data_IF_299498303233
#
_entry.id   IF_299498303233
#
_cell.length_a   1.000
_cell.length_b   1.000
_cell.length_c   1.000
_cell.angle_alpha   90.00
_cell.angle_beta   90.00
_cell.angle_gamma   90.00
#
_symmetry.space_group_name_H-M   'P 1'
#
loop_
_entity.id
_entity.type
_entity.pdbx_description
1 polymer ?
#
# COMPACT_ATOMS: atom_id res chain seq x y z
N UNK A 1 -5.87 2.41 -0.58
CA UNK A 1 -5.33 1.35 -1.17
C UNK A 1 -6.11 2.35 -3.29
N UNK A 2 -5.35 2.29 -3.98
CA UNK A 2 -5.37 2.54 -5.31
C UNK A 2 -6.36 1.31 -6.02
N UNK A 3 -5.38 0.17 -6.05
CA UNK A 3 -6.21 -1.37 -6.66
C UNK A 3 -7.74 -1.66 -5.67
N UNK A 4 -8.47 -1.70 -6.55
CA UNK A 4 -9.73 -2.43 -6.35
C UNK A 4 -9.64 -3.94 -5.95
N UNK A 5 -10.38 -4.20 -4.70
CA UNK A 5 -10.04 -6.06 -4.79
C UNK A 5 -11.42 -6.38 -4.93
N UNK A 6 -11.26 -8.24 -5.31
CA UNK A 6 -12.07 -8.41 -6.24
C UNK A 6 -13.28 -8.84 -5.45
N UNK A 7 -14.47 -8.53 -5.78
CA UNK A 7 -15.92 -9.37 -4.77
C UNK A 7 -16.23 -7.74 -4.82
N UNK A 8 -15.51 -6.38 -5.28
CA UNK A 8 -16.66 -5.16 -4.79
C UNK A 8 -17.29 -4.52 -5.93
N UNK A 9 -16.53 -4.80 -7.28
CA UNK A 9 -17.30 -4.57 -8.54
C UNK A 9 -18.26 -5.26 -9.04
N UNK A 10 -19.25 -4.61 -9.70
CA UNK A 10 -20.46 -5.36 -10.28
C UNK A 10 -20.11 -5.80 -11.37
N UNK A 11 -20.49 -6.68 -12.39
CA UNK A 11 -20.26 -7.59 -13.22
C UNK A 11 -20.40 -6.93 -14.71
N UNK A 12 -20.71 -6.02 -14.98
CA UNK A 12 -20.80 -4.68 -16.22
C UNK A 12 -19.61 -4.30 -16.31
N UNK A 13 -18.99 -3.21 -14.86
CA UNK A 13 -18.07 -2.46 -14.43
C UNK A 13 -16.98 -3.61 -14.88
N UNK A 14 -17.10 -4.85 -13.86
CA UNK A 14 -15.88 -5.98 -14.71
C UNK A 14 -15.65 -6.15 -16.25
N UNK A 15 -16.85 -6.13 -17.05
CA UNK A 15 -16.48 -6.36 -18.22
C UNK A 15 -16.42 -5.02 -18.98
N UNK A 16 -16.64 -4.28 -19.07
CA UNK A 16 -16.32 -2.69 -19.60
C UNK A 16 -14.60 -2.69 -19.33
N UNK A 17 -14.82 -2.58 -17.74
CA UNK A 17 -13.17 -2.25 -17.64
C UNK A 17 -11.69 -3.50 -18.14
N UNK A 18 -12.40 -5.01 -18.11
CA UNK A 18 -11.68 -5.71 -18.85
C UNK A 18 -11.25 -5.69 -20.48
N UNK A 19 -12.53 -4.99 -21.25
CA UNK A 19 -12.93 -4.85 -22.35
C UNK A 19 -11.89 -3.46 -22.83
N UNK A 20 -11.53 -2.54 -22.13
CA UNK A 20 -11.02 -1.59 -22.74
C UNK A 20 -9.60 -1.56 -22.15
N UNK A 21 -9.20 -2.60 -20.71
CA UNK A 21 -8.13 -3.12 -20.45
C UNK A 21 -7.21 -3.67 -21.65
N UNK A 22 -7.96 -4.87 -21.73
CA UNK A 22 -7.62 -5.46 -23.25
C UNK A 22 -7.10 -5.04 -24.43
N UNK A 23 -7.71 -3.91 -24.65
CA UNK A 23 -7.63 -3.14 -26.32
C UNK A 23 -7.16 -2.25 -25.45
N UNK A 24 -6.62 -1.83 -24.63
CA UNK A 24 -5.43 -0.64 -24.46
C UNK A 24 -3.99 -1.48 -24.45
N UNK A 25 -4.43 -2.88 -24.22
CA UNK A 25 -3.11 -4.21 -23.77
C UNK A 25 -2.43 -4.08 -25.34
N UNK A 26 -3.38 -4.37 -26.07
CA UNK A 26 -3.42 -4.91 -27.52
C UNK A 26 -2.54 -3.70 -28.01
N UNK A 27 -2.96 -2.30 -27.86
CA UNK A 27 -2.74 -1.18 -29.10
C UNK A 27 -1.43 -0.89 -28.30
N UNK A 28 -1.25 -1.28 -26.83
CA UNK A 28 0.64 -1.11 -26.28
C UNK A 28 1.24 -2.00 -26.35
N UNK A 29 0.88 -3.36 -27.02
CA UNK A 29 1.98 -4.42 -27.42
C UNK A 29 2.36 -4.20 -28.75
N UNK A 30 1.21 -3.98 -29.96
CA UNK A 30 1.69 -3.39 -31.08
C UNK A 30 2.75 -2.51 -31.52
N UNK A 31 2.28 -1.06 -30.45
CA UNK A 31 3.26 -0.52 -30.84
C UNK A 31 4.47 -0.74 -29.72
N UNK A 32 4.96 -1.73 -29.16
CA UNK A 32 5.65 -1.84 -28.35
C UNK A 32 6.96 -2.40 -29.40
N UNK A 33 8.55 -1.60 -29.86
CA UNK A 33 9.14 -2.05 -30.69
C UNK A 33 10.51 -2.61 -29.49
N UNK A 34 10.83 -3.55 -30.29
CA UNK A 34 11.85 -4.70 -29.47
C UNK A 34 12.74 -3.65 -28.91
N UNK A 35 13.20 -2.53 -29.03
CA UNK A 35 14.18 -1.97 -28.21
C UNK A 35 13.88 -1.80 -27.08
N UNK A 36 12.68 -1.07 -27.15
CA UNK A 36 11.76 -0.83 -25.89
C UNK A 36 11.90 -1.91 -24.75
N UNK A 37 11.57 -2.77 -24.52
CA UNK A 37 10.78 -3.88 -24.51
C UNK A 37 12.05 -3.86 -22.86
N UNK A 38 13.13 -3.41 -22.56
CA UNK A 38 14.07 -3.51 -21.74
C UNK A 38 13.55 -2.11 -20.65
N UNK A 39 12.91 -1.37 -21.33
CA UNK A 39 12.94 0.35 -20.65
C UNK A 39 11.35 -0.33 -20.07
N UNK A 40 10.40 -1.56 -20.80
CA UNK A 40 9.07 -1.53 -20.54
C UNK A 40 9.45 -1.97 -19.20
N UNK A 41 10.21 -3.58 -18.76
CA UNK A 41 10.22 -3.95 -17.99
C UNK A 41 11.24 -3.59 -16.99
N UNK A 42 11.91 -2.39 -16.67
CA UNK A 42 12.26 -1.76 -16.04
C UNK A 42 11.25 -0.70 -15.14
N UNK A 43 10.23 -0.39 -16.08
CA UNK A 43 9.10 0.97 -15.30
C UNK A 43 8.35 -0.15 -14.57
N UNK A 44 8.00 -1.11 -15.13
CA UNK A 44 6.76 -2.74 -14.59
C UNK A 44 7.37 -2.77 -13.47
N UNK A 45 8.79 -2.99 -13.05
CA UNK A 45 9.57 -3.05 -11.82
C UNK A 45 9.61 -2.01 -10.64
N UNK A 46 10.01 -0.98 -11.54
CA UNK A 46 9.61 0.13 -10.83
C UNK A 46 8.32 0.40 -10.43
N UNK A 47 7.22 0.68 -10.61
CA UNK A 47 6.15 0.76 -10.56
C UNK A 47 5.60 -0.60 -8.99
N UNK A 48 5.71 -1.80 -9.52
CA UNK A 48 5.81 -3.11 -8.85
C UNK A 48 6.40 -2.39 -7.15
N UNK A 49 7.38 -1.71 -7.15
CA UNK A 49 8.33 -2.08 -6.19
C UNK A 49 7.51 -0.30 -5.23
N UNK A 50 7.43 0.77 -6.28
CA UNK A 50 6.52 1.53 -5.92
C UNK A 50 5.51 1.53 -5.04
N UNK A 51 4.62 0.45 -5.20
CA UNK A 51 3.61 0.37 -5.10
C UNK A 51 3.21 -0.11 -3.67
N UNK A 52 4.98 -0.65 -2.81
CA UNK A 52 5.10 -1.50 -1.97
C UNK A 52 5.73 -0.16 -0.49
N UNK A 53 5.23 0.87 -1.14
CA UNK A 53 5.89 1.94 -0.29
C UNK A 53 4.61 2.63 0.51
N UNK A 54 4.23 2.51 1.03
CA UNK A 54 3.09 3.10 2.04
C UNK A 54 2.98 4.32 2.65
N UNK A 55 2.12 5.34 2.55
CA UNK A 55 2.16 6.08 3.45
C UNK A 55 0.63 6.04 4.10
N UNK A 56 1.18 6.67 5.30
CA UNK A 56 -0.47 6.62 6.40
C UNK A 56 -0.85 7.96 5.98
N UNK A 57 -2.10 8.04 5.75
CA UNK A 57 -2.91 9.31 5.11
C UNK A 57 -4.34 9.06 6.11
N UNK A 58 -4.43 9.72 7.07
CA UNK A 58 -5.58 9.24 8.13
C UNK A 58 -5.40 7.71 7.87
N UNK A 59 -7.39 7.47 8.62
CA UNK A 59 -7.22 5.94 8.16
C UNK A 59 -7.08 5.35 7.81
N UNK A 60 -6.36 5.50 6.68
CA UNK A 60 -5.95 4.23 5.53
C UNK A 60 -4.34 5.21 5.18
N UNK A 61 -4.21 3.78 3.92
CA UNK A 61 -3.09 4.34 3.71
C UNK A 61 -2.70 4.32 1.98
N UNK A 62 -1.85 5.16 2.05
CA UNK A 62 -1.60 5.04 0.19
C UNK A 62 -0.41 4.81 -0.47
N UNK A 63 0.11 4.23 -1.79
CA UNK A 63 1.19 4.39 -2.53
C UNK A 63 1.38 5.21 -3.57
N UNK A 64 2.94 5.35 -4.17
CA UNK A 64 2.81 5.96 -5.23
C UNK A 64 2.45 4.89 -6.27
N UNK A 65 2.15 5.59 -7.47
CA UNK A 65 1.09 5.17 -8.51
C UNK A 65 2.12 5.47 -9.50
N UNK A 66 2.94 6.27 -9.58
CA UNK A 66 3.92 7.14 -10.59
C UNK A 66 3.40 6.70 -12.20
N UNK A 67 1.81 6.79 -12.22
CA UNK A 67 1.15 6.92 -13.70
C UNK A 67 1.66 8.00 -14.85
N UNK A 68 2.10 9.03 -14.33
CA UNK A 68 2.65 10.45 -15.01
C UNK A 68 4.23 9.92 -15.22
N UNK A 69 5.09 9.78 -14.21
CA UNK A 69 6.10 9.16 -14.90
C UNK A 69 6.25 7.82 -15.78
N UNK A 70 5.34 7.06 -16.07
CA UNK A 70 5.14 5.53 -16.98
C UNK A 70 4.63 6.45 -18.14
N UNK A 71 3.34 7.40 -17.72
CA UNK A 71 3.13 7.58 -18.99
C UNK A 71 3.93 8.74 -20.12
N UNK A 72 4.64 9.68 -19.87
CA UNK A 72 5.86 10.81 -20.13
C UNK A 72 6.55 9.79 -21.06
N UNK A 73 7.21 8.18 -20.11
CA UNK A 73 8.32 7.69 -20.30
C UNK A 73 7.50 6.83 -21.45
N UNK A 74 6.54 5.69 -21.50
CA UNK A 74 6.10 4.97 -22.63
C UNK A 74 5.09 5.15 -23.70
N UNK A 75 4.28 6.05 -23.00
CA UNK A 75 3.27 6.50 -23.76
C UNK A 75 1.93 5.24 -23.86
N UNK A 76 1.72 4.51 -24.80
CA UNK A 76 0.88 3.53 -25.06
C UNK A 76 1.46 2.18 -24.38
N UNK A 77 2.53 2.24 -24.47
CA UNK A 77 3.25 0.99 -23.86
C UNK A 77 3.10 0.81 -22.22
N UNK A 78 2.48 1.73 -21.46
CA UNK A 78 2.08 1.96 -19.90
C UNK A 78 1.50 0.72 -20.06
N UNK A 79 0.65 0.50 -20.79
CA UNK A 79 -0.40 -0.44 -20.59
C UNK A 79 0.44 -1.79 -20.21
N UNK A 80 1.43 -2.80 -21.16
CA UNK A 80 2.10 -3.63 -21.00
C UNK A 80 2.91 -3.51 -19.50
N UNK A 81 3.19 -2.31 -19.19
CA UNK A 81 4.47 -1.93 -18.22
C UNK A 81 3.14 -2.34 -17.33
N UNK A 82 1.99 -1.23 -16.57
CA UNK A 82 1.21 -1.61 -15.82
C UNK A 82 0.72 -2.72 -15.83
N UNK A 83 0.18 -3.55 -16.53
CA UNK A 83 -0.51 -5.10 -16.55
C UNK A 83 0.71 -5.89 -16.21
N UNK A 84 1.89 -6.03 -16.17
CA UNK A 84 2.90 -6.70 -15.81
C UNK A 84 2.83 -6.72 -14.45
N UNK A 85 3.31 -5.49 -13.92
CA UNK A 85 3.21 -4.90 -12.39
C UNK A 85 1.77 -5.48 -11.41
N UNK A 86 0.93 -5.36 -12.28
CA UNK A 86 -0.48 -5.70 -11.17
C UNK A 86 -0.85 -6.99 -11.39
N UNK A 87 -0.14 -7.70 -12.06
CA UNK A 87 -0.18 -9.46 -12.49
C UNK A 87 0.81 -9.35 -11.41
N UNK A 88 1.88 -9.35 -11.09
CA UNK A 88 2.96 -9.68 -9.90
C UNK A 88 2.35 -9.45 -8.90
N UNK A 89 1.57 -8.10 -8.39
CA UNK A 89 1.36 -7.48 -7.17
C UNK A 89 0.10 -8.47 -7.12
N UNK A 90 -0.94 -8.93 -7.68
CA UNK A 90 -1.89 -9.81 -7.24
C UNK A 90 -1.80 -10.75 -7.08
N UNK A 91 -0.45 -11.96 -7.80
CA UNK A 91 0.24 -12.88 -7.38
C UNK A 91 0.73 -13.20 -6.12
N UNK A 92 1.68 -12.23 -6.10
CA UNK A 92 2.87 -11.93 -4.71
C UNK A 92 1.87 -11.57 -3.61
N UNK A 93 1.44 -10.39 -3.66
CA UNK A 93 0.94 -9.82 -2.39
C UNK A 93 -0.47 -9.96 -2.27
N UNK A 94 -1.35 -10.46 -3.37
CA UNK A 94 -2.98 -10.37 -3.07
C UNK A 94 -3.43 -8.96 -3.11
N UNK A 95 -2.74 -8.14 -4.18
CA UNK A 95 -3.34 -7.07 -4.37
C UNK A 95 -4.07 -6.75 -5.13
N UNK A 96 -5.39 -6.23 -5.04
CA UNK A 96 -6.48 -6.07 -6.00
C UNK A 96 -6.91 -7.52 -5.86
N UNK A 97 -6.49 -8.45 -7.59
CA UNK A 97 -7.65 -9.56 -7.81
C UNK A 97 -7.11 -9.86 -9.09
N UNK A 98 -7.65 -10.98 -9.61
CA UNK A 98 -7.73 -11.68 -11.25
C UNK A 98 -8.73 -11.32 -11.77
N UNK A 99 -10.30 -11.16 -11.21
CA UNK A 99 -11.13 -10.65 -11.75
C UNK A 99 -11.24 -9.16 -11.93
N UNK A 100 -10.65 -8.93 -11.26
CA UNK A 100 -10.74 -6.97 -11.01
C UNK A 100 -9.62 -6.45 -11.63
N UNK A 101 -8.49 -7.40 -12.51
CA UNK A 101 -7.50 -6.62 -12.96
C UNK A 101 -7.49 -5.98 -13.81
N UNK A 102 -8.60 -6.57 -15.01
CA UNK A 102 -8.98 -5.85 -16.15
C UNK A 102 -9.79 -4.21 -15.72
N UNK A 103 -10.07 -3.49 -14.85
CA UNK A 103 -10.79 -2.78 -14.52
C UNK A 103 -9.25 -1.81 -13.79
N UNK A 104 -8.12 -2.47 -12.63
CA UNK A 104 -7.37 -1.88 -12.40
C UNK A 104 -6.62 -1.87 -13.30
N UNK A 105 -5.95 -2.49 -14.29
CA UNK A 105 -5.41 -1.90 -15.77
C UNK A 105 -5.52 -0.77 -15.99
N UNK A 106 -7.20 -0.46 -16.94
CA UNK A 106 -8.00 0.55 -17.07
C UNK A 106 -7.62 1.53 -16.65
N UNK A 107 -7.70 1.42 -15.05
CA UNK A 107 -8.01 2.77 -14.18
C UNK A 107 -6.56 3.01 -13.93
N UNK A 108 -5.31 2.47 -14.31
CA UNK A 108 -4.13 3.19 -13.90
C UNK A 108 -3.56 3.27 -15.56
N UNK A 109 -3.88 2.56 -16.53
CA UNK A 109 -3.18 2.66 -17.41
C UNK A 109 -3.50 3.31 -19.07
N UNK A 110 -4.99 3.98 -18.84
CA UNK A 110 -5.48 5.06 -19.13
C UNK A 110 -4.84 6.44 -19.23
N UNK A 111 -5.13 6.47 -17.65
CA UNK A 111 -4.63 8.10 -17.20
C UNK A 111 -3.48 8.18 -17.68
N UNK A 112 -2.33 7.34 -17.31
CA UNK A 112 -0.90 7.03 -17.61
C UNK A 112 -0.41 7.56 -19.64
N UNK A 113 -1.39 6.98 -20.42
CA UNK A 113 -1.52 7.39 -21.87
C UNK A 113 -1.61 8.65 -21.38
N UNK A 114 -2.88 8.85 -20.94
CA UNK A 114 -3.48 10.11 -21.20
C UNK A 114 -1.79 11.16 -20.87
N UNK A 115 -1.34 10.76 -19.75
CA UNK A 115 -0.38 11.69 -19.54
C UNK A 115 1.20 11.91 -20.62
N UNK A 116 1.22 10.80 -21.02
CA UNK A 116 2.08 11.00 -22.48
C UNK A 116 2.22 11.57 -23.63
N UNK A 117 0.09 11.49 -23.96
CA UNK A 117 -0.24 11.95 -25.18
C UNK A 117 -0.38 13.92 -24.79
N UNK A 118 -0.45 14.48 -23.75
CA UNK A 118 -0.94 15.24 -23.31
C UNK A 118 0.38 16.32 -22.97
N UNK A 119 1.53 15.34 -22.25
CA UNK A 119 2.68 16.28 -21.69
C UNK A 119 4.32 16.06 -22.75
N UNK A 120 4.26 14.81 -23.61
CA UNK A 120 5.26 14.77 -23.74
C UNK A 120 5.79 15.70 -25.29
N UNK A 121 4.60 16.11 -26.06
CA UNK A 121 4.65 17.54 -26.91
C UNK A 121 5.49 18.53 -25.90
N UNK A 122 4.89 19.06 -24.60
CA UNK A 122 5.57 20.09 -24.06
C UNK A 122 6.82 20.02 -23.67
N UNK A 123 7.02 18.83 -22.59
CA UNK A 123 8.60 18.59 -22.42
C UNK A 123 9.63 18.29 -23.55
N UNK A 124 9.37 17.87 -24.43
CA UNK A 124 9.98 18.03 -25.39
C UNK A 124 10.37 19.28 -26.43
N UNK A 125 9.31 20.17 -26.52
CA UNK A 125 9.18 21.25 -27.30
C UNK A 125 9.74 22.52 -26.15
N UNK A 126 9.80 22.54 -25.31
CA UNK A 126 10.14 23.49 -24.36
C UNK A 126 11.16 23.04 -23.23
N UNK A 127 12.34 22.78 -23.17
CA UNK A 127 12.84 22.03 -22.07
C UNK A 127 13.04 22.69 -20.65
N UNK A 128 12.80 24.08 -20.96
CA UNK A 128 12.72 24.76 -19.76
C UNK A 128 11.06 24.92 -18.83
N UNK A 129 10.52 24.44 -19.28
CA UNK A 129 9.17 23.88 -19.07
C UNK A 129 8.73 22.25 -18.93
N UNK A 130 10.05 21.92 -19.42
CA UNK A 130 10.28 20.16 -19.14
C UNK A 130 10.01 19.74 -18.36
N UNK A 131 10.57 19.86 -16.56
CA UNK A 131 10.48 19.77 -15.34
C UNK A 131 8.94 19.88 -14.55
N UNK A 132 8.32 20.98 -14.82
CA UNK A 132 7.49 21.69 -14.60
C UNK A 132 6.74 20.57 -15.48
N UNK A 133 6.03 20.27 -16.43
CA UNK A 133 5.20 19.48 -17.21
C UNK A 133 5.10 18.42 -16.63
N UNK A 134 6.57 17.48 -16.79
CA UNK A 134 6.69 16.81 -15.71
C UNK A 134 5.91 16.32 -14.58
N UNK A 135 6.26 17.50 -13.80
CA UNK A 135 5.50 17.39 -12.42
C UNK A 135 3.76 17.48 -12.41
N UNK A 136 3.56 18.30 -13.34
CA UNK A 136 2.31 18.31 -13.91
C UNK A 136 1.59 17.11 -14.12
N UNK A 137 2.30 16.41 -14.90
CA UNK A 137 1.67 14.82 -15.29
C UNK A 137 1.76 13.93 -14.48
N UNK A 138 2.50 14.01 -13.02
CA UNK A 138 2.40 13.45 -11.75
C UNK A 138 1.65 13.45 -11.45
N UNK A 139 1.17 14.48 -11.52
CA UNK A 139 0.05 15.48 -10.41
C UNK A 139 -1.74 14.78 -11.00
N UNK A 140 -1.48 15.18 -12.40
CA UNK A 140 -2.68 14.84 -13.74
C UNK A 140 -2.66 13.36 -13.15
N UNK A 141 -1.45 12.11 -13.66
CA UNK A 141 -1.89 11.11 -13.28
C UNK A 141 -2.26 10.30 -12.47
N UNK A 142 -2.31 10.64 -10.55
CA UNK A 142 -2.77 10.12 -9.59
C UNK A 142 -4.35 10.88 -9.80
N UNK A 143 -4.66 12.07 -9.97
CA UNK A 143 -6.03 12.71 -10.23
C UNK A 143 -7.15 11.97 -11.05
N UNK A 144 -6.42 11.40 -12.04
CA UNK A 144 -7.63 10.63 -13.37
C UNK A 144 -7.60 9.43 -13.10
N UNK A 145 -6.59 8.65 -12.68
CA UNK A 145 -6.37 7.42 -12.00
C UNK A 145 -7.75 7.11 -10.96
N UNK A 146 -7.28 7.81 -9.61
CA UNK A 146 -8.47 8.32 -8.84
C UNK A 146 -9.78 8.73 -8.93
N UNK A 147 -10.05 9.48 -10.20
CA UNK A 147 -11.50 9.60 -10.91
C UNK A 147 -11.67 8.38 -11.32
N UNK A 148 -11.23 7.33 -12.38
CA UNK A 148 -11.93 6.36 -12.77
C UNK A 148 -11.84 5.13 -11.64
N UNK A 149 -10.93 4.96 -10.51
CA UNK A 149 -11.15 4.33 -9.23
C UNK A 149 -13.23 4.83 -8.90
N UNK A 150 -12.85 6.40 -8.46
CA UNK A 150 -14.24 6.68 -7.91
C UNK A 150 -15.39 6.42 -9.10
N UNK A 151 -14.78 6.49 -10.14
CA UNK A 151 -16.42 5.96 -11.04
C UNK A 151 -16.48 4.83 -11.34
N UNK A 152 -15.91 3.70 -10.99
CA UNK A 152 -15.77 2.66 -11.28
C UNK A 152 -16.40 1.80 -9.79
N UNK A 153 -16.35 2.58 -8.73
CA UNK A 153 -16.82 2.37 -7.17
C UNK A 153 -18.32 3.26 -7.01
N UNK A 154 -18.60 4.03 -7.80
CA UNK A 154 -19.39 4.56 -8.12
C UNK A 154 -20.79 3.91 -9.14
N UNK A 155 -20.31 3.33 -10.42
CA UNK A 155 -21.04 2.55 -11.23
C UNK A 155 -21.33 1.11 -10.42
N UNK A 156 -20.26 0.67 -9.06
CA UNK A 156 -20.73 -0.92 -8.95
C UNK A 156 -22.15 -0.55 -7.66
N UNK A 157 -21.95 0.63 -6.97
CA UNK A 157 -23.50 0.58 -6.42
C UNK A 157 -23.31 2.04 -5.59
N UNK A 158 -24.39 2.08 -4.74
CA UNK A 158 -24.68 3.71 -4.28
C UNK A 158 -24.01 3.98 -2.97
N UNK A 159 -23.72 2.03 -2.21
CA UNK A 159 -23.42 1.97 -0.64
C UNK A 159 -21.92 2.22 -1.23
N UNK A 160 -21.04 2.45 -2.42
CA UNK A 160 -19.85 3.03 -2.48
C UNK A 160 -19.67 4.16 -2.96
N UNK A 161 -20.46 5.11 -2.82
CA UNK A 161 -20.10 6.49 -3.01
C UNK A 161 -18.90 7.09 -1.83
N UNK A 162 -19.51 6.80 -0.58
CA UNK A 162 -18.53 7.22 0.45
C UNK A 162 -16.81 7.07 0.18
N UNK A 163 -17.21 5.63 0.00
CA UNK A 163 -15.99 5.63 -0.36
C UNK A 163 -15.17 5.58 -1.59
N UNK A 164 -15.85 6.07 -3.08
CA UNK A 164 -15.52 6.62 -3.79
C UNK A 164 -15.11 8.41 -3.80
N UNK A 165 -15.51 9.19 -2.81
CA UNK A 165 -15.70 10.33 -2.31
C UNK A 165 -14.08 10.45 -1.56
N UNK A 166 -13.54 9.18 -0.50
CA UNK A 166 -12.63 9.31 0.61
C UNK A 166 -11.47 8.77 -0.96
N UNK A 167 -11.76 8.02 -1.98
CA UNK A 167 -10.50 7.84 -2.20
C UNK A 167 -9.82 9.07 -3.00
N UNK A 168 -10.90 9.99 -3.26
CA UNK A 168 -10.60 11.43 -3.73
C UNK A 168 -9.53 12.04 -2.72
N UNK A 169 -10.32 12.14 -1.64
CA UNK A 169 -9.74 12.93 -0.71
C UNK A 169 -8.34 12.37 0.20
N UNK A 170 -8.46 11.14 0.15
CA UNK A 170 -6.53 10.82 0.44
C UNK A 170 -5.98 10.95 -0.47
N UNK A 171 -5.98 10.53 -1.63
CA UNK A 171 -5.10 11.33 -2.71
C UNK A 171 -4.15 12.24 -2.85
N UNK A 172 -5.14 13.15 -2.16
CA UNK A 172 -4.67 14.91 -2.55
C UNK A 172 -3.26 14.77 -2.36
N UNK A 173 -3.12 14.95 -1.43
CA UNK A 173 -1.06 14.43 -0.48
C UNK A 173 -0.19 13.88 -2.03
N UNK A 174 -0.88 12.90 -2.31
CA UNK A 174 0.15 11.65 -3.32
C UNK A 174 -0.09 12.52 -4.21
N UNK A 175 -1.22 12.95 -4.76
CA UNK A 175 -0.44 13.93 -5.83
C UNK A 175 0.11 14.76 -5.88
N UNK A 176 1.07 15.41 -4.50
CA UNK A 176 1.71 16.57 -4.17
C UNK A 176 3.32 16.09 -4.67
N UNK A 177 3.30 14.61 -3.91
CA UNK A 177 4.45 13.81 -3.47
C UNK A 177 4.79 13.11 -5.11
N UNK A 178 3.78 12.73 -6.16
CA UNK A 178 3.91 12.31 -7.17
C UNK A 178 4.33 13.37 -8.22
N UNK A 179 4.12 14.65 -8.04
CA UNK A 179 4.22 15.59 -9.04
C UNK A 179 5.65 16.00 -8.84
N UNK A 180 6.05 15.61 -7.27
CA UNK A 180 7.19 16.50 -6.88
C UNK A 180 8.28 15.04 -7.58
N UNK A 181 8.31 13.85 -7.40
CA UNK A 181 9.03 12.76 -7.73
C UNK A 181 9.08 13.01 -8.98
N UNK A 182 7.87 12.91 -10.05
CA UNK A 182 8.04 12.65 -11.37
C UNK A 182 8.59 14.05 -12.11
N UNK A 183 8.48 15.17 -11.11
CA UNK A 183 9.38 16.38 -11.62
C UNK A 183 10.86 16.06 -11.41
N UNK A 184 11.45 15.85 -10.28
CA UNK A 184 12.74 15.60 -9.72
C UNK A 184 13.30 14.19 -10.95
N UNK A 185 12.55 12.96 -11.15
CA UNK A 185 12.81 12.04 -11.99
C UNK A 185 13.01 13.18 -13.14
N UNK A 186 12.19 13.21 -14.44
CA UNK A 186 12.19 14.02 -15.31
C UNK A 186 13.43 14.92 -15.65
N UNK A 187 13.33 15.52 -14.42
CA UNK A 187 14.72 16.72 -14.35
C UNK A 187 16.20 16.06 -14.37
N UNK A 188 16.10 14.82 -13.72
CA UNK A 188 17.49 13.95 -13.65
C UNK A 188 17.54 13.68 -14.91
N UNK A 189 16.50 13.01 -15.75
CA UNK A 189 16.80 12.07 -16.80
C UNK A 189 17.05 13.41 -17.54
N UNK A 190 16.53 14.57 -17.90
CA UNK A 190 16.62 15.38 -18.94
C UNK A 190 17.79 15.37 -19.15
N UNK A 191 19.01 15.99 -18.21
CA UNK A 191 20.07 16.20 -17.51
C UNK A 191 20.96 15.26 -17.76
N UNK A 192 20.63 13.62 -17.61
CA UNK A 192 21.78 12.93 -17.62
C UNK A 192 21.64 12.20 -19.44
N UNK A 193 20.65 11.95 -19.75
CA UNK A 193 20.06 11.34 -21.12
C UNK A 193 18.95 12.29 -21.50
N UNK A 194 18.75 13.27 -22.20
CA UNK A 194 17.79 14.04 -22.99
C UNK A 194 16.58 13.39 -24.04
N UNK A 195 17.45 12.09 -24.36
CA UNK A 195 16.84 10.94 -24.96
C UNK A 195 16.05 10.11 -24.42
N UNK A 196 15.97 9.97 -23.52
CA UNK A 196 15.28 8.87 -22.24
C UNK A 196 13.50 9.13 -22.51
N UNK A 197 13.25 10.62 -21.79
CA UNK A 197 12.20 10.54 -22.45
C UNK A 197 11.22 10.36 -23.97
N UNK A 198 12.06 9.51 -24.29
CA UNK A 198 11.57 8.71 -25.99
C UNK A 198 12.50 7.56 -25.91
N UNK A 199 13.65 7.02 -25.52
CA UNK A 199 14.79 5.99 -25.19
C UNK A 199 15.21 5.69 -24.40
N UNK A 200 15.16 4.35 -23.90
CA UNK A 200 15.37 3.83 -22.53
C UNK A 200 16.93 3.55 -21.97
N UNK A 201 16.85 3.41 -20.81
CA UNK A 201 17.84 2.64 -20.02
C UNK A 201 18.55 3.25 -18.13
N UNK A 202 18.28 4.53 -17.87
CA UNK A 202 19.29 4.92 -16.93
C UNK A 202 17.87 4.87 -15.51
N UNK A 203 17.13 4.35 -15.33
CA UNK A 203 16.22 4.82 -14.27
C UNK A 203 16.15 3.37 -13.20
N UNK A 204 17.34 2.69 -13.80
CA UNK A 204 17.42 1.98 -12.36
C UNK A 204 18.41 2.14 -11.75
N UNK A 205 19.72 3.40 -12.61
CA UNK A 205 20.65 4.14 -11.59
C UNK A 205 20.33 4.69 -10.62
N UNK A 206 19.75 5.79 -10.43
CA UNK A 206 18.52 7.03 -9.89
C UNK A 206 16.96 6.29 -8.57
N UNK A 207 16.78 4.84 -9.02
CA UNK A 207 15.94 4.61 -7.97
C UNK A 207 16.94 3.48 -7.42
N UNK A 208 18.12 3.35 -7.49
CA UNK A 208 18.63 2.53 -6.39
C UNK A 208 19.71 3.52 -5.97
N UNK A 209 20.18 4.31 -6.25
CA UNK A 209 20.68 6.05 -5.56
C UNK A 209 19.59 6.24 -4.25
N UNK A 210 18.21 6.38 -4.81
CA UNK A 210 17.52 7.10 -4.08
C UNK A 210 17.34 6.07 -3.21
N UNK A 211 17.21 4.77 -3.05
CA UNK A 211 16.80 3.48 -2.24
C UNK A 211 18.15 3.44 -1.27
N UNK A 212 19.15 3.63 -1.94
CA UNK A 212 20.19 3.75 -0.71
C UNK A 212 20.64 4.99 -0.08
N UNK A 213 20.55 5.96 -0.51
CA UNK A 213 20.04 7.55 0.28
C UNK A 213 18.94 7.65 0.79
N UNK A 214 17.74 6.73 1.14
CA UNK A 214 16.82 6.57 2.29
C UNK A 214 17.75 5.22 2.77
N UNK A 215 18.58 5.92 4.03
CA UNK A 215 18.63 4.97 4.80
C UNK A 215 17.56 4.44 5.41
N UNK A 216 17.79 3.01 6.14
CA UNK A 216 16.82 2.54 7.02
C UNK A 216 15.46 3.26 7.60
N UNK A 217 14.63 3.55 7.18
CA UNK A 217 13.49 3.84 7.58
C UNK A 217 12.81 3.20 8.73
N UNK A 218 13.52 2.57 9.66
CA UNK A 218 12.98 1.30 10.66
C UNK A 218 11.45 2.00 10.90
N UNK A 219 10.89 2.24 10.28
CA UNK A 219 9.65 2.16 10.65
C UNK A 219 9.18 0.81 11.50
N UNK A 220 9.65 0.78 12.50
CA UNK A 220 9.10 0.11 13.14
C UNK A 220 7.84 0.06 14.54
N UNK A 221 6.77 -0.15 13.80
CA UNK A 221 5.59 -0.10 14.04
C UNK A 221 5.25 -0.66 15.27
N UNK A 222 5.04 -0.20 15.98
CA UNK A 222 4.76 -0.34 17.57
C UNK A 222 3.16 -1.30 17.84
N UNK A 223 2.85 -2.40 17.93
CA UNK A 223 1.61 -3.13 17.76
C UNK A 223 1.32 -3.71 19.39
N UNK A 224 -0.26 -3.30 19.51
CA UNK A 224 -0.45 -3.70 21.45
C UNK A 224 -1.30 -4.82 20.96
N UNK A 225 -1.38 -5.76 21.69
CA UNK A 225 -2.58 -6.91 22.05
C UNK A 225 -3.20 -6.70 23.25
N UNK A 226 -4.09 -6.74 23.36
CA UNK A 226 -4.46 -7.18 25.44
C UNK A 226 -6.12 -7.78 24.96
N UNK A 227 -5.84 -8.96 26.11
CA UNK A 227 -7.18 -9.40 26.47
C UNK A 227 -7.53 -9.84 27.39
N UNK A 228 -8.84 -10.37 27.82
CA UNK A 228 -9.30 -10.76 28.97
C UNK A 228 -9.64 -12.24 29.63
N UNK A 229 -8.98 -12.38 30.84
CA UNK A 229 -9.23 -13.51 31.39
C UNK A 229 -9.81 -13.82 33.05
N UNK A 230 -11.04 -13.66 32.73
CA UNK A 230 -12.16 -13.33 34.07
C UNK A 230 -11.72 -11.69 34.22
N UNK A 231 -11.61 -11.59 35.33
CA UNK A 231 -11.10 -9.88 35.79
C UNK A 231 -9.78 -9.25 35.60
N UNK A 232 -8.68 -10.42 34.97
CA UNK A 232 -7.64 -10.30 34.57
C UNK A 232 -7.25 -10.05 33.56
N UNK A 233 -6.81 -8.65 32.96
CA UNK A 233 -6.19 -8.31 31.59
C UNK A 233 -4.60 -8.51 31.50
N UNK A 234 -4.51 -9.32 30.28
CA UNK A 234 -3.30 -9.55 29.82
C UNK A 234 -2.67 -9.07 28.73
N UNK A 235 -1.46 -8.68 27.84
CA UNK A 235 -1.49 -8.41 26.86
C UNK A 235 0.18 -8.18 26.08
N UNK A 236 0.55 -8.15 24.81
CA UNK A 236 1.56 -8.20 24.75
C UNK A 236 2.03 -6.97 23.69
N UNK A 237 3.11 -6.11 23.74
CA UNK A 237 3.71 -4.97 22.87
C UNK A 237 5.00 -6.05 21.98
N UNK A 238 4.92 -5.27 20.79
CA UNK A 238 5.94 -5.79 19.81
C UNK A 238 6.08 -4.62 18.79
N UNK A 239 7.46 -4.56 18.10
CA UNK A 239 7.59 -4.13 16.86
C UNK A 239 7.76 -4.74 15.65
N UNK A 240 6.99 -4.21 14.64
CA UNK A 240 7.32 -4.63 13.71
C UNK A 240 8.56 -5.30 12.91
N UNK A 241 8.24 -6.47 12.50
CA UNK A 241 9.76 -7.42 12.88
C UNK A 241 9.84 -8.19 13.80
N UNK A 242 9.01 -8.86 14.87
CA UNK A 242 8.81 -9.82 15.73
C UNK A 242 9.29 -9.25 16.91
N UNK A 243 10.20 -8.13 16.83
CA UNK A 243 10.93 -7.54 18.80
C UNK A 243 9.86 -7.42 19.26
N UNK A 244 10.63 -7.62 20.63
CA UNK A 244 9.76 -7.46 21.73
C UNK A 244 9.90 -6.34 22.52
N UNK A 245 8.79 -5.47 22.83
CA UNK A 245 8.57 -4.50 23.14
C UNK A 245 8.83 -4.08 25.08
N UNK A 246 10.43 -4.47 25.39
CA UNK A 246 10.81 -4.90 26.54
C UNK A 246 10.71 -3.42 26.90
N UNK A 247 10.56 -3.71 28.39
CA UNK A 247 10.38 -1.56 29.25
C UNK A 247 9.78 -0.39 28.79
N UNK A 248 8.71 -1.05 28.22
CA UNK A 248 8.11 0.02 27.67
C UNK A 248 6.77 0.94 28.41
N UNK A 249 5.94 1.73 29.00
CA UNK A 249 5.49 1.79 29.31
C UNK A 249 4.11 1.94 29.38
N UNK A 250 3.29 1.30 29.95
CA UNK A 250 1.78 0.89 29.29
C UNK A 250 0.81 1.22 30.43
N UNK A 251 -0.14 2.03 30.03
CA UNK A 251 -0.99 3.31 30.21
C UNK A 251 -2.65 3.00 29.96
N UNK A 252 -3.12 2.48 30.93
CA UNK A 252 -4.47 1.80 31.16
C UNK A 252 -5.65 3.38 31.99
N UNK A 253 -6.42 3.68 30.73
CA UNK A 253 -7.24 4.95 31.21
C UNK A 253 -8.70 4.47 31.05
N UNK A 254 -9.06 5.07 31.84
CA UNK A 254 -10.90 4.93 31.53
C UNK A 254 -11.94 5.73 30.62
N UNK A 255 -12.77 5.61 29.46
CA UNK A 255 -13.22 6.51 28.98
C UNK A 255 -13.10 7.63 29.42
N UNK A 256 -13.50 8.43 30.42
CA UNK A 256 -12.79 9.72 31.10
C UNK A 256 -11.89 10.30 30.62
N UNK A 257 -10.73 9.00 30.67
CA UNK A 257 -9.31 9.74 30.15
C UNK A 257 -8.32 9.12 31.90
N UNK A 258 -9.10 8.85 32.95
CA UNK A 258 -8.66 9.20 34.39
C UNK A 258 -7.54 7.59 34.10
N UNK A 259 -6.31 7.81 34.73
CA UNK A 259 -5.71 6.82 34.75
C UNK A 259 -5.88 5.97 35.53
N UNK A 260 -5.95 4.78 35.40
CA UNK A 260 -6.54 3.60 36.09
C UNK A 260 -5.27 2.47 36.17
N UNK A 261 -4.27 2.29 35.64
CA UNK A 261 -3.16 1.79 35.75
C UNK A 261 -1.67 2.35 35.07
N UNK A 262 -0.62 2.50 35.54
CA UNK A 262 0.31 2.26 34.62
C UNK A 262 1.90 1.22 35.21
N UNK A 263 2.24 0.82 34.02
CA UNK A 263 2.78 -0.86 34.56
C UNK A 263 3.73 -0.54 32.99
N UNK A 264 4.94 -1.27 33.45
CA UNK A 264 6.02 -1.27 32.11
C UNK A 264 5.97 -3.05 31.52
N UNK A 265 6.33 -3.23 30.33
CA UNK A 265 6.37 -4.34 29.56
C UNK A 265 7.42 -5.03 30.13
N UNK A 266 7.52 -6.40 30.30
CA UNK A 266 9.01 -7.67 30.97
C UNK A 266 9.58 -7.47 29.48
N UNK A 267 10.57 -8.79 29.87
CA UNK A 267 11.10 -9.14 28.79
C UNK A 267 10.89 -9.43 27.64
N UNK A 268 9.31 -10.43 27.80
CA UNK A 268 8.97 -10.93 26.48
C UNK A 268 7.63 -9.89 25.79
N UNK A 269 8.09 -8.79 26.44
CA UNK A 269 6.65 -7.63 26.00
C UNK A 269 5.56 -7.77 26.63
N UNK A 270 5.54 -8.44 27.51
CA UNK A 270 3.91 -8.90 28.21
C UNK A 270 4.03 -8.10 29.43
N UNK A 271 2.47 -7.35 29.66
CA UNK A 271 1.86 -6.53 30.73
C UNK A 271 0.36 -7.40 31.29
N UNK A 272 0.66 -7.11 32.25
CA UNK A 272 -0.84 -7.68 32.85
C UNK A 272 -1.25 -6.88 34.21
N UNK A 273 -2.55 -6.57 34.57
CA UNK A 273 -3.28 -5.67 35.43
C UNK A 273 -4.61 -6.73 35.86
N UNK A 274 -5.63 -6.27 36.82
CA UNK A 274 -6.64 -6.43 37.18
C UNK A 274 -7.66 -5.76 37.03
N UNK A 275 -8.76 -5.72 36.52
CA UNK A 275 -9.79 -4.30 36.20
C UNK A 275 -10.51 -4.25 37.49
N UNK A 276 -10.56 -3.15 38.14
CA UNK A 276 -11.21 -2.95 39.05
C UNK A 276 -13.03 -2.20 38.62
N UNK A 277 -13.20 -2.36 37.55
CA UNK A 277 -14.48 -1.45 36.92
C UNK A 277 -15.06 -2.27 35.63
N UNK A 278 -16.59 -2.67 35.69
CA UNK A 278 -17.14 -2.99 34.15
C UNK A 278 -16.90 -1.35 33.22
N UNK A 279 -15.84 -1.14 32.64
CA UNK A 279 -15.93 -0.14 31.97
C UNK A 279 -14.73 -0.19 30.85
N UNK A 280 -14.71 0.76 29.58
CA UNK A 280 -14.18 0.14 28.56
C UNK A 280 -12.70 0.59 29.09
N UNK A 281 -11.58 -0.17 28.97
CA UNK A 281 -10.15 0.09 29.50
C UNK A 281 -9.52 0.43 28.22
N UNK A 282 -9.16 1.40 27.91
CA UNK A 282 -8.09 1.94 26.92
C UNK A 282 -6.48 2.03 26.90
N UNK A 283 -5.80 1.51 26.81
CA UNK A 283 -4.71 0.41 26.76
C UNK A 283 -3.46 1.43 25.99
N UNK A 284 -2.57 2.12 26.37
CA UNK A 284 -1.83 2.91 25.34
C UNK A 284 -0.45 2.45 25.76
N UNK A 285 0.59 2.46 25.09
CA UNK A 285 1.64 1.89 24.98
C UNK A 285 2.47 2.70 24.33
N UNK A 286 3.70 3.47 24.73
CA UNK A 286 4.69 4.36 24.04
C UNK A 286 5.93 4.37 24.21
N UNK A 287 6.63 4.27 23.11
CA UNK A 287 8.25 4.00 23.41
C UNK A 287 8.55 5.46 23.44
N UNK A 288 10.08 5.08 23.38
CA UNK A 288 11.59 6.18 24.34
C UNK A 288 11.63 7.01 22.60
N UNK A 289 11.04 5.91 21.50
CA UNK A 289 11.25 6.11 19.65
C UNK A 289 10.02 7.37 19.34
N UNK A 290 9.27 7.84 20.06
CA UNK A 290 8.12 8.26 20.10
C UNK A 290 6.64 7.62 19.32
N UNK A 291 7.06 5.98 18.94
CA UNK A 291 6.03 5.39 18.40
C UNK A 291 5.17 4.58 19.97
N UNK A 292 3.77 5.12 19.59
CA UNK A 292 2.86 5.03 20.09
C UNK A 292 1.65 3.75 19.69
N UNK A 293 1.37 2.85 20.22
CA UNK A 293 0.23 2.18 20.06
C UNK A 293 -0.90 1.83 20.95
N UNK A 294 -2.28 1.62 20.58
CA UNK A 294 -4.03 1.89 21.42
C UNK A 294 -4.73 0.41 21.34
N UNK A 295 -5.20 -0.10 22.05
CA UNK A 295 -5.90 -0.96 22.18
C UNK A 295 -6.77 -1.02 22.98
N UNK A 296 -8.10 -1.54 23.04
CA UNK A 296 -9.32 -1.17 23.98
C UNK A 296 -10.32 -2.27 24.01
N UNK A 297 -10.36 -2.72 25.40
CA UNK A 297 -10.54 -3.90 26.20
C UNK A 297 -11.88 -2.87 26.30
N UNK A 298 -13.30 -3.99 25.53
CA UNK A 298 -14.90 -2.99 26.09
C UNK A 298 -15.15 -3.63 27.21
N UNK A 299 -16.55 -3.14 27.83
CA UNK A 299 -17.00 -3.14 28.91
C UNK A 299 -17.82 -4.78 29.08
N UNK A 300 -17.76 -4.97 27.98
CA UNK A 300 -18.46 -6.55 27.45
C UNK A 300 -17.67 -7.74 27.44
N UNK A 301 -16.37 -7.26 27.63
CA UNK A 301 -15.57 -8.62 27.96
C UNK A 301 -15.01 -8.66 29.31
N UNK A 302 -15.31 -8.01 29.66
CA UNK A 302 -14.98 -7.89 31.42
C UNK A 302 -16.18 -8.89 31.92
N UNK A 303 -16.05 -9.40 33.18
CA UNK A 303 -16.89 -9.91 34.19
C UNK A 303 -17.77 -9.17 34.46
N UNK A 304 -19.14 -9.95 34.50
CA UNK A 304 -20.53 -8.97 35.22
C UNK A 304 -20.29 -8.77 36.63
N UNK A 305 -19.75 -9.30 37.26
CA UNK A 305 -19.38 -9.51 38.86
C UNK A 305 -18.26 -8.26 39.50
N UNK A 306 -18.30 -7.75 38.46
CA UNK A 306 -17.61 -6.56 38.62
C UNK A 306 -18.59 -4.80 38.46
N UNK A 307 -19.89 -4.97 37.89
CA UNK A 307 -20.28 -4.11 38.52
C UNK A 307 -21.51 -4.31 38.76
N UNK A 308 -22.03 -3.26 39.89
CA UNK A 308 -23.39 -3.67 41.20
C UNK A 308 -24.78 -3.29 40.45
N UNK A 309 -25.34 -4.61 40.88
CA UNK A 309 -26.72 -4.14 39.81
C UNK A 309 -27.14 -4.43 38.38
N UNK A 310 -26.41 -5.06 37.79
CA UNK A 310 -26.27 -6.03 36.52
C UNK A 310 -27.33 -6.88 36.34
N UNK A 311 -28.22 -6.54 35.46
CA UNK A 311 -29.28 -7.49 34.97
C UNK A 311 -29.01 -8.82 34.40
N UNK A 312 -29.72 -10.09 34.68
CA UNK A 312 -29.59 -11.08 34.47
C UNK A 312 -28.48 -11.18 32.94
N UNK A 313 -27.54 -12.28 33.12
CA UNK A 313 -26.60 -12.29 32.04
C UNK A 313 -27.32 -12.42 30.28
N UNK A 314 -27.59 -11.85 29.74
CA UNK A 314 -28.09 -11.87 28.43
C UNK A 314 -27.67 -12.77 27.37
N UNK A 315 -28.01 -14.36 27.25
CA UNK A 315 -27.24 -15.34 26.54
C UNK A 315 -26.64 -15.26 25.25
N UNK A 316 -26.75 -13.91 24.39
CA UNK A 316 -26.29 -12.97 23.34
C UNK A 316 -24.52 -12.65 23.72
N UNK A 317 -24.58 -12.31 24.98
CA UNK A 317 -23.36 -11.42 25.40
C UNK A 317 -22.39 -12.77 26.35
N UNK A 318 -23.24 -13.89 26.48
CA UNK A 318 -22.29 -15.27 26.85
C UNK A 318 -21.65 -16.11 25.43
N UNK A 319 -22.58 -16.07 24.45
CA UNK A 319 -21.91 -16.05 23.25
C UNK A 319 -20.94 -15.58 22.45
N UNK A 320 -21.35 -14.18 22.10
CA UNK A 320 -20.20 -13.45 22.06
C UNK A 320 -18.57 -13.38 22.54
N UNK A 321 -19.14 -13.28 23.94
CA UNK A 321 -17.65 -13.27 24.95
C UNK A 321 -16.89 -14.99 24.85
N UNK A 322 -17.59 -15.92 24.21
CA UNK A 322 -17.61 -17.51 24.29
C UNK A 322 -16.23 -17.53 22.90
N UNK A 323 -17.04 -16.81 22.02
CA UNK A 323 -16.90 -16.52 20.62
C UNK A 323 -15.32 -15.86 20.19
N UNK A 324 -15.43 -14.65 21.38
CA UNK A 324 -14.49 -14.17 20.91
C UNK A 324 -13.02 -14.48 21.47
N UNK A 325 -13.47 -15.08 22.93
CA UNK A 325 -12.63 -16.05 23.09
C UNK A 325 -11.76 -17.20 22.36
N UNK A 326 -12.29 -18.37 21.28
CA UNK A 326 -12.01 -18.90 20.78
C UNK A 326 -11.14 -18.45 19.49
N UNK A 327 -11.93 -17.12 19.07
CA UNK A 327 -11.23 -16.69 18.04
C UNK A 327 -9.45 -15.59 18.12
N UNK A 328 -9.31 -15.72 19.46
CA UNK A 328 -8.19 -15.06 19.86
C UNK A 328 -7.12 -15.31 19.42
N UNK A 329 -7.19 -16.74 19.71
CA UNK A 329 -5.36 -17.04 18.84
C UNK A 329 -5.57 -17.15 17.24
N UNK A 330 -6.83 -17.02 16.58
CA UNK A 330 -6.48 -16.85 15.63
C UNK A 330 -5.84 -15.29 14.72
N UNK A 331 -6.62 -14.56 15.78
CA UNK A 331 -6.45 -13.25 15.47
C UNK A 331 -5.05 -13.18 15.85
N UNK A 332 -4.30 -13.69 16.55
CA UNK A 332 -2.99 -13.41 17.06
C UNK A 332 -1.92 -14.25 15.98
N UNK A 333 -2.23 -15.23 15.64
CA UNK A 333 -1.82 -15.73 14.39
C UNK A 333 -1.70 -15.05 13.31
N UNK A 334 -3.17 -14.74 13.24
CA UNK A 334 -3.24 -13.52 11.60
C UNK A 334 -2.33 -12.44 11.52
N UNK A 335 -2.39 -11.88 13.08
CA UNK A 335 -1.53 -10.01 12.61
C UNK A 335 0.29 -10.81 12.96
N UNK A 336 0.41 -11.82 13.39
CA UNK A 336 1.85 -12.04 13.38
C UNK A 336 2.34 -12.53 12.19
N UNK A 337 1.38 -13.45 11.62
CA UNK A 337 1.52 -14.24 10.34
C UNK A 337 1.63 -12.90 9.18
N UNK A 338 1.23 -11.66 9.24
CA UNK A 338 1.01 -10.66 8.46
C UNK A 338 2.34 -10.21 8.30
N UNK A 339 2.80 -9.29 9.66
CA UNK A 339 3.66 -9.30 9.63
C UNK A 339 4.87 -9.54 9.15
N UNK A 340 5.21 -10.99 9.39
CA UNK A 340 6.41 -12.30 8.71
C UNK A 340 5.83 -12.18 7.24
N UNK A 341 5.10 -12.23 6.65
CA UNK A 341 4.96 -12.44 4.84
C UNK A 341 5.13 -11.15 4.63
N UNK A 342 5.39 -9.65 4.66
CA UNK A 342 5.80 -8.89 4.58
C UNK A 342 6.93 -8.77 3.92
N UNK A 343 7.82 -9.12 4.98
CA UNK A 343 9.42 -9.12 4.78
C UNK A 343 9.72 -10.29 3.66
N UNK A 344 9.36 -11.04 3.86
CA UNK A 344 9.71 -12.23 3.02
C UNK A 344 9.26 -12.20 1.36
N UNK A 345 8.18 -11.01 1.26
CA UNK A 345 8.04 -10.80 0.03
C UNK A 345 8.28 -9.52 -0.25
N UNK A 346 8.84 -8.66 0.23
CA UNK A 346 9.59 -7.65 -0.43
C UNK A 346 11.11 -8.18 -0.39
N UNK A 347 11.48 -9.11 -0.04
CA UNK A 347 12.70 -9.69 -0.27
C UNK A 347 12.52 -10.43 -1.53
N UNK A 348 11.60 -11.47 -1.55
CA UNK A 348 11.44 -12.23 -2.55
C UNK A 348 11.02 -11.71 -3.99
N UNK A 349 10.11 -10.18 -4.48
CA UNK A 349 9.75 -9.27 -4.78
C UNK A 349 11.23 -9.02 -5.58
N UNK A 350 12.18 -8.21 -4.79
CA UNK A 350 13.30 -7.69 -5.21
C UNK A 350 14.37 -8.74 -5.68
N UNK A 351 14.29 -10.14 -5.21
CA UNK A 351 14.91 -11.34 -5.55
C UNK A 351 14.70 -11.82 -7.27
N UNK A 352 13.12 -11.60 -7.18
CA UNK A 352 12.27 -12.10 -8.69
C UNK A 352 12.45 -11.33 -9.49
N UNK A 353 12.72 -9.87 -9.29
CA UNK A 353 13.21 -8.07 -10.39
C UNK A 353 14.99 -8.90 -10.51
N UNK A 354 15.05 -8.72 -9.39
CA UNK A 354 17.00 -9.25 -9.99
C UNK A 354 17.16 -10.33 -10.90
N UNK A 355 16.45 -11.57 -10.46
CA UNK A 355 16.25 -12.73 -11.60
C UNK A 355 16.18 -12.54 -13.04
N UNK A 356 14.91 -12.03 -13.21
CA UNK A 356 14.32 -12.01 -14.13
C UNK A 356 15.77 -10.91 -15.23
N UNK A 357 16.03 -10.01 -14.75
CA UNK A 357 16.62 -8.94 -15.16
C UNK A 357 18.32 -8.99 -15.70
N UNK A 358 18.39 -10.01 -15.29
CA UNK A 358 19.97 -11.17 -14.94
C UNK A 358 19.56 -12.07 -16.00
N UNK A 359 18.57 -12.46 -16.07
CA UNK A 359 18.39 -13.49 -17.08
C UNK A 359 18.46 -12.70 -18.72
N UNK A 360 17.29 -11.42 -18.73
CA UNK A 360 16.74 -11.11 -19.51
C UNK A 360 18.08 -9.88 -20.40
N UNK A 361 18.88 -10.11 -19.49
CA UNK A 361 20.10 -9.18 -20.02
C UNK A 361 21.40 -10.58 -20.02
N UNK A 362 21.67 -11.64 -19.68
CA UNK A 362 22.17 -12.83 -19.88
C UNK A 362 22.06 -13.26 -21.26
N UNK A 363 20.29 -13.36 -21.80
CA UNK A 363 19.81 -13.84 -22.86
C UNK A 363 20.40 -12.65 -24.11
N UNK A 364 20.31 -11.46 -23.84
CA UNK A 364 20.66 -10.14 -24.77
C UNK A 364 21.89 -10.50 -25.01
N UNK A 365 23.66 -10.43 -23.94
CA UNK A 365 24.34 -10.60 -24.11
C UNK A 365 24.68 -11.60 -24.50
N UNK A 366 24.09 -12.95 -24.82
CA UNK A 366 24.64 -14.36 -25.66
C UNK A 366 24.35 -14.15 -27.67
N UNK A 367 22.96 -13.07 -27.11
CA UNK A 367 22.83 -12.97 -29.16
C UNK A 367 24.08 -11.75 -29.96
N UNK A 368 24.67 -11.00 -28.83
CA UNK A 368 25.89 -9.88 -29.00
C UNK A 368 26.90 -10.45 -29.95
N UNK A 369 26.98 -11.78 -29.08
CA UNK A 369 28.10 -12.62 -29.19
C UNK A 369 28.39 -13.69 -30.60
N UNK A 370 26.91 -14.13 -31.55
CA UNK A 370 26.68 -14.40 -32.86
C UNK A 370 26.12 -14.30 -33.81
N UNK A 371 27.06 -12.81 -33.95
CA UNK A 371 26.90 -11.67 -34.84
C UNK A 371 27.59 -11.33 -35.25
#
# INVERSE_FOLDING_TARGET
>A
MAHIPDGILTLPVLLAGAAIGAGGLAIGLKRLAPERIPQVAVLSGLLFVAALVHFPVGPSSAHLILNGLIGISLGWAAFPAIFVALVLQAVLFGFGGLLVLGVNLTNLAVPAALCGLAFNAVIKARPAWGVAAAGAAGAFGVAASMLMVALSLAASGREFLVAAQLVLVTHLPVMAIEAAFTAAAAGLLLKVRPGFLGRGAVAVVVLAATLTAAGPALAHKLTLFASTEGNSVSGHAYFSGGDRAQGVVVTVTDPAGAVLHRLTTDAQGAFSFTASSRADHRISVEGDDGHAAQFTIAATELPDTLAPGAPAPDLQAMIDASLARQLRPLREQLAATHDKIWWHDVVGGLGAIIGFFGLAYGLSARKDKKS
#
